data_IF_806701296645
#
_entry.id   IF_806701296645
#
_cell.length_a   1.000
_cell.length_b   1.000
_cell.length_c   1.000
_cell.angle_alpha   90.00
_cell.angle_beta   90.00
_cell.angle_gamma   90.00
#
_symmetry.space_group_name_H-M   'P 1'
#
loop_
_entity.id
_entity.type
_entity.pdbx_description
1 polymer ?
#
# COMPACT_ATOMS: atom_id res chain seq x y z
N UNK A 1 15.61 -66.07 34.35
CA UNK A 1 16.93 -65.65 34.85
C UNK A 1 16.96 -64.22 34.22
N UNK A 2 17.29 -63.04 34.94
CA UNK A 2 17.49 -61.81 35.19
C UNK A 2 19.08 -61.53 34.92
N UNK A 3 19.49 -60.73 34.34
CA UNK A 3 20.99 -60.00 34.52
C UNK A 3 21.04 -58.68 34.74
N UNK A 4 21.58 -58.06 35.80
CA UNK A 4 21.65 -56.81 36.39
C UNK A 4 21.66 -55.70 35.80
N UNK A 5 21.29 -54.76 36.57
CA UNK A 5 21.11 -53.20 36.68
C UNK A 5 22.29 -52.36 36.62
N UNK A 6 22.89 -51.71 35.62
CA UNK A 6 24.05 -50.79 35.82
C UNK A 6 23.46 -49.10 35.36
N UNK A 7 23.48 -48.02 37.03
CA UNK A 7 23.15 -47.10 36.79
C UNK A 7 24.45 -46.26 36.65
N UNK A 8 24.74 -45.72 35.68
CA UNK A 8 25.53 -44.20 36.02
C UNK A 8 24.72 -43.39 35.76
N UNK A 9 25.05 -41.98 36.20
CA UNK A 9 23.91 -40.70 35.72
C UNK A 9 25.07 -39.58 35.60
N UNK A 10 24.62 -39.53 34.27
CA UNK A 10 25.40 -38.43 33.81
C UNK A 10 24.79 -37.17 34.02
N UNK A 11 25.03 -36.30 35.01
CA UNK A 11 24.82 -35.04 35.31
C UNK A 11 25.28 -34.29 34.11
N UNK A 12 24.56 -32.85 34.41
CA UNK A 12 24.03 -32.10 32.96
C UNK A 12 24.41 -30.81 32.33
N UNK A 13 25.03 -31.33 31.13
CA UNK A 13 25.45 -30.27 30.21
C UNK A 13 24.45 -29.46 29.37
N UNK A 14 23.59 -28.55 29.60
CA UNK A 14 24.02 -27.29 28.55
C UNK A 14 22.66 -26.90 27.81
N UNK A 15 21.29 -26.59 28.52
CA UNK A 15 20.36 -25.72 28.28
C UNK A 15 21.63 -24.46 26.86
N UNK A 16 21.59 -25.33 25.31
CA UNK A 16 21.87 -24.18 24.77
C UNK A 16 20.54 -23.17 24.71
N UNK A 17 20.72 -22.27 26.00
CA UNK A 17 20.49 -20.71 25.82
C UNK A 17 20.85 -20.50 24.21
N UNK A 18 20.39 -20.55 23.18
CA UNK A 18 20.15 -19.71 21.93
C UNK A 18 19.63 -18.75 22.67
N UNK A 19 20.83 -17.46 22.93
CA UNK A 19 20.74 -16.04 23.13
C UNK A 19 19.88 -15.68 21.90
N UNK A 20 18.73 -15.11 22.10
CA UNK A 20 17.76 -14.46 21.61
C UNK A 20 18.72 -13.08 20.59
N UNK A 21 19.78 -13.42 19.98
CA UNK A 21 19.90 -12.45 19.35
C UNK A 21 19.05 -12.06 18.20
N UNK A 22 18.74 -10.51 18.00
CA UNK A 22 17.19 -10.11 17.29
C UNK A 22 17.77 -10.58 15.73
N UNK A 23 17.30 -11.60 15.26
CA UNK A 23 17.85 -12.37 14.21
C UNK A 23 16.98 -11.16 12.94
N UNK A 24 17.68 -10.74 12.28
CA UNK A 24 16.80 -9.80 11.41
C UNK A 24 15.71 -10.59 10.74
N UNK A 25 14.74 -9.47 10.52
CA UNK A 25 13.48 -9.71 10.43
C UNK A 25 12.95 -9.05 9.17
N UNK A 26 12.19 -9.65 8.03
CA UNK A 26 11.61 -9.09 6.60
C UNK A 26 10.24 -8.83 6.89
N UNK A 27 9.82 -7.32 7.35
CA UNK A 27 8.02 -6.82 7.24
C UNK A 27 7.55 -6.63 6.41
N UNK A 28 6.47 -7.17 5.80
CA UNK A 28 5.41 -6.90 4.86
C UNK A 28 4.43 -6.40 5.55
N UNK A 29 3.83 -5.01 5.38
CA UNK A 29 2.97 -4.55 5.79
C UNK A 29 1.36 -4.48 4.90
N UNK A 30 0.66 -5.07 5.28
CA UNK A 30 -0.77 -5.30 4.63
C UNK A 30 -1.98 -4.19 4.35
N UNK A 31 -2.43 -3.74 3.71
CA UNK A 31 -3.69 -2.70 3.29
C UNK A 31 -4.24 -2.94 4.81
N UNK A 32 -5.02 -2.28 5.53
CA UNK A 32 -5.54 -2.13 6.67
C UNK A 32 -7.07 -2.13 5.98
N UNK A 33 -7.72 -3.09 6.89
CA UNK A 33 -8.98 -3.70 6.88
C UNK A 33 -10.44 -3.12 8.04
N UNK A 34 -9.93 -2.66 8.55
CA UNK A 34 -10.55 -1.81 9.39
C UNK A 34 -9.70 -1.45 10.74
N UNK A 35 -10.37 -0.88 11.59
CA UNK A 35 -9.79 0.01 12.89
C UNK A 35 -9.26 -1.19 13.94
N UNK A 36 -7.32 -1.20 13.62
CA UNK A 36 -6.88 -1.70 14.20
C UNK A 36 -5.38 -1.84 13.74
N UNK A 37 -4.22 -2.01 14.29
CA UNK A 37 -3.20 -1.73 13.79
C UNK A 37 -2.81 -2.97 12.18
N UNK A 38 -2.08 -1.78 11.56
CA UNK A 38 -2.06 -2.90 10.20
C UNK A 38 -0.77 -4.14 9.97
N UNK A 39 -1.74 -5.07 9.47
CA UNK A 39 -1.54 -6.21 9.72
C UNK A 39 0.05 -6.35 8.89
N UNK A 40 0.36 -7.64 9.48
CA UNK A 40 2.04 -7.28 9.20
C UNK A 40 2.48 -8.93 8.89
N UNK A 41 2.92 -9.62 7.72
CA UNK A 41 3.63 -10.57 7.93
C UNK A 41 4.87 -10.62 7.87
N UNK A 42 5.73 -11.50 8.41
CA UNK A 42 7.41 -11.43 9.12
C UNK A 42 8.03 -12.93 8.21
N UNK A 43 9.31 -12.39 7.99
CA UNK A 43 10.04 -13.42 6.73
C UNK A 43 11.22 -13.31 7.87
N UNK A 44 11.63 -13.97 8.39
CA UNK A 44 13.01 -14.77 8.71
C UNK A 44 14.14 -15.18 7.81
N UNK A 45 15.36 -15.33 8.66
CA UNK A 45 16.48 -15.23 7.74
C UNK A 45 17.03 -16.07 6.22
N UNK A 46 17.26 -15.41 5.35
CA UNK A 46 16.45 -16.46 3.74
C UNK A 46 16.85 -14.88 2.62
N UNK A 47 16.45 -15.74 1.42
CA UNK A 47 16.78 -15.19 0.17
C UNK A 47 14.90 -15.40 0.00
N UNK A 48 14.11 -14.44 0.04
CA UNK A 48 12.98 -14.08 -0.53
C UNK A 48 12.36 -13.47 -2.02
N UNK A 49 11.94 -14.01 -2.26
CA UNK A 49 11.21 -13.77 -3.90
C UNK A 49 10.47 -12.47 -3.30
N UNK A 50 10.62 -11.08 -4.27
CA UNK A 50 9.28 -10.31 -4.29
C UNK A 50 8.08 -10.73 -4.61
N UNK A 51 8.11 -11.34 -5.89
CA UNK A 51 6.66 -12.14 -6.49
C UNK A 51 6.50 -12.92 -5.17
N UNK A 52 6.60 -14.13 -4.61
CA UNK A 52 6.32 -14.93 -3.18
C UNK A 52 5.91 -14.21 -2.55
N UNK A 53 6.51 -13.15 -2.24
CA UNK A 53 5.98 -11.94 -0.65
C UNK A 53 4.45 -11.43 -1.17
N UNK A 54 4.56 -11.16 -2.52
CA UNK A 54 3.47 -10.40 -2.86
C UNK A 54 2.39 -11.41 -2.84
N UNK A 55 2.41 -12.79 -3.41
CA UNK A 55 1.34 -13.86 -3.34
C UNK A 55 1.03 -14.04 -2.02
N UNK A 56 1.96 -13.96 -0.97
CA UNK A 56 1.64 -14.62 0.51
C UNK A 56 0.59 -13.24 0.93
N UNK A 57 1.23 -11.82 0.37
CA UNK A 57 0.60 -10.54 0.77
C UNK A 57 -0.77 -10.79 0.17
N UNK A 58 -0.91 -11.26 -0.61
CA UNK A 58 -2.63 -11.24 -1.46
C UNK A 58 -3.27 -12.34 -0.70
N UNK A 59 -2.75 -13.73 -0.57
CA UNK A 59 -3.46 -14.76 0.31
C UNK A 59 -4.06 -14.14 1.64
N UNK A 60 -3.56 -13.15 2.48
CA UNK A 60 -3.52 -12.55 3.97
C UNK A 60 -4.43 -11.62 3.76
N UNK A 61 -4.59 -10.89 2.43
CA UNK A 61 -5.66 -9.89 1.73
C UNK A 61 -6.61 -10.21 1.22
N UNK A 62 -6.72 -11.76 0.84
CA UNK A 62 -7.98 -11.93 0.35
C UNK A 62 -8.21 -11.41 -0.88
N UNK A 63 -6.61 -11.31 -1.68
CA UNK A 63 -7.13 -10.61 -3.00
C UNK A 63 -6.82 -11.67 -4.04
N UNK A 64 -8.26 -11.86 -5.09
CA UNK A 64 -8.15 -12.81 -5.80
C UNK A 64 -6.72 -12.89 -7.04
N UNK A 65 -6.32 -14.05 -6.98
CA UNK A 65 -5.32 -14.30 -8.33
C UNK A 65 -5.23 -13.37 -9.37
N UNK A 66 -6.48 -13.00 -9.76
CA UNK A 66 -6.91 -11.84 -10.78
C UNK A 66 -6.57 -10.55 -11.07
N UNK A 67 -6.52 -10.18 -9.67
CA UNK A 67 -6.41 -8.75 -9.48
C UNK A 67 -4.75 -8.46 -8.78
N UNK A 68 -4.19 -9.92 -8.39
CA UNK A 68 -2.68 -10.07 -7.76
C UNK A 68 -1.52 -9.22 -8.20
N UNK A 69 -2.01 -8.88 -9.94
CA UNK A 69 -0.67 -8.35 -11.03
C UNK A 69 -1.12 -6.47 -10.45
N UNK A 70 -2.19 -6.20 -9.98
CA UNK A 70 -2.02 -4.72 -9.75
C UNK A 70 -1.32 -4.44 -8.48
N UNK A 71 -0.86 -5.57 -7.50
CA UNK A 71 -0.16 -4.90 -6.74
C UNK A 71 1.05 -4.75 -6.78
N UNK A 72 1.89 -4.82 -5.76
CA UNK A 72 3.20 -4.58 -5.98
C UNK A 72 3.87 -4.24 -4.32
N UNK A 73 5.86 -4.50 -4.44
CA UNK A 73 5.80 -3.90 -2.89
C UNK A 73 7.01 -2.39 -3.29
N UNK A 74 6.63 -1.87 -2.28
CA UNK A 74 7.44 -0.27 -2.28
C UNK A 74 8.00 -0.44 -0.89
N UNK A 75 9.11 0.41 -1.02
CA UNK A 75 10.15 0.82 0.81
C UNK A 75 8.53 1.24 1.31
N UNK A 76 9.22 1.68 2.76
CA UNK A 76 8.68 2.04 3.87
C UNK A 76 8.39 3.32 3.68
N UNK A 77 9.19 4.27 3.10
CA UNK A 77 9.31 5.87 2.73
C UNK A 77 8.32 5.76 0.98
N UNK A 78 8.11 5.06 0.63
CA UNK A 78 7.30 5.03 -0.79
C UNK A 78 8.46 5.53 -1.50
N UNK A 79 9.41 5.85 -1.60
CA UNK A 79 10.80 6.46 -2.65
C UNK A 79 10.77 5.26 -3.97
N UNK A 80 10.22 4.19 -4.14
CA UNK A 80 10.79 3.06 -4.60
C UNK A 80 9.93 2.34 -4.46
N UNK A 81 9.43 1.34 -5.72
CA UNK A 81 8.70 0.00 -5.88
C UNK A 81 9.83 -1.17 -6.62
N UNK A 82 9.55 -2.17 -6.00
CA UNK A 82 10.54 -3.39 -6.53
C UNK A 82 9.69 -4.26 -7.55
N UNK A 83 11.12 -4.23 -8.37
CA UNK A 83 10.25 -5.37 -9.50
C UNK A 83 10.33 -6.82 -8.69
N UNK A 84 9.22 -7.43 -9.88
CA UNK A 84 8.59 -9.13 -9.16
C UNK A 84 9.56 -10.27 -9.08
N UNK A 85 10.64 -10.29 -9.78
CA UNK A 85 11.90 -10.15 -9.69
C UNK A 85 13.20 -9.88 -8.68
N UNK A 86 12.72 -9.19 -7.68
CA UNK A 86 13.76 -8.81 -7.11
C UNK A 86 13.97 -9.58 -5.86
N UNK A 87 14.77 -9.77 -5.36
CA UNK A 87 15.37 -10.84 -4.22
C UNK A 87 15.75 -10.48 -2.67
N UNK A 88 15.17 -10.11 -1.76
CA UNK A 88 15.69 -9.68 -0.40
C UNK A 88 16.04 -11.04 0.53
N UNK A 89 17.16 -10.05 0.70
CA UNK A 89 18.06 -11.42 1.44
C UNK A 89 18.25 -10.75 3.28
N UNK A 90 17.48 -11.11 3.93
CA UNK A 90 17.39 -11.40 5.51
C UNK A 90 18.52 -11.84 5.73
N UNK A 91 19.45 -10.78 6.31
CA UNK A 91 21.08 -11.30 7.10
C UNK A 91 20.68 -11.33 9.00
N UNK A 92 21.48 -11.13 9.74
CA UNK A 92 21.28 -10.91 10.99
C UNK A 92 21.44 -9.54 11.65
N UNK A 93 20.91 -8.98 10.89
CA UNK A 93 21.59 -7.38 11.18
C UNK A 93 20.22 -6.47 10.30
N UNK A 94 19.51 -6.12 11.34
CA UNK A 94 18.47 -4.89 11.06
C UNK A 94 17.17 -5.71 10.67
N UNK A 95 16.09 -4.98 10.81
CA UNK A 95 14.51 -5.35 10.28
C UNK A 95 14.33 -4.58 9.08
N UNK A 96 13.79 -4.78 8.13
CA UNK A 96 13.60 -3.97 6.61
C UNK A 96 11.74 -3.97 6.71
N UNK A 97 11.27 -3.04 6.20
CA UNK A 97 9.88 -2.95 6.62
C UNK A 97 9.75 -2.75 5.18
N UNK A 98 8.61 -3.09 4.35
CA UNK A 98 7.97 -3.17 3.05
C UNK A 98 6.61 -3.21 3.18
N UNK A 99 5.93 -2.06 2.35
CA UNK A 99 4.73 -2.02 1.89
C UNK A 99 3.68 -2.62 0.84
N UNK A 100 3.00 -3.55 0.84
CA UNK A 100 2.37 -4.44 0.05
C UNK A 100 1.40 -3.16 -0.40
N UNK A 101 0.95 -2.68 -1.51
CA UNK A 101 0.40 -1.51 -2.43
C UNK A 101 -0.28 -1.74 -3.57
N UNK A 102 -1.54 -1.27 -3.75
CA UNK A 102 -2.17 -1.22 -5.28
C UNK A 102 -0.85 -0.22 -5.87
N UNK A 103 -0.23 -0.29 -7.19
CA UNK A 103 0.62 0.36 -8.29
C UNK A 103 -0.03 0.57 -9.59
N UNK A 104 -0.82 -0.78 -10.27
CA UNK A 104 -1.27 -0.53 -11.51
C UNK A 104 -2.92 -0.14 -11.38
N UNK A 105 -3.00 1.30 -11.28
CA UNK A 105 -4.40 2.02 -11.09
C UNK A 105 -4.79 2.40 -12.48
N UNK A 106 -6.10 2.12 -12.54
CA UNK A 106 -6.58 2.71 -13.90
C UNK A 106 -8.13 3.53 -13.68
N UNK A 107 -7.49 4.99 -13.47
CA UNK A 107 -8.92 5.70 -13.22
C UNK A 107 -10.19 5.70 -13.58
N UNK A 108 -11.26 5.83 -12.94
CA UNK A 108 -12.61 5.79 -13.70
C UNK A 108 -13.16 4.49 -14.21
N UNK A 109 -12.52 3.48 -12.80
CA UNK A 109 -13.28 2.19 -13.29
C UNK A 109 -14.60 1.91 -12.52
N UNK A 110 -14.79 3.09 -12.05
CA UNK A 110 -16.36 2.78 -11.29
C UNK A 110 -17.21 3.69 -12.40
N UNK A 111 -18.26 3.35 -12.89
CA UNK A 111 -19.04 4.25 -13.54
C UNK A 111 -19.37 3.82 -15.26
N UNK A 112 -19.95 4.49 -15.64
CA UNK A 112 -20.63 4.46 -17.79
C UNK A 112 -19.65 4.46 -18.52
N UNK A 113 -18.48 5.36 -18.20
CA UNK A 113 -17.51 5.54 -19.28
C UNK A 113 -16.30 5.14 -18.59
N UNK A 114 -16.08 3.35 -18.40
CA UNK A 114 -15.19 2.75 -17.57
C UNK A 114 -14.20 1.86 -18.24
N UNK A 115 -12.92 2.14 -17.59
CA UNK A 115 -12.16 1.33 -18.04
C UNK A 115 -12.26 -0.56 -17.08
N UNK A 116 -12.48 -1.26 -18.06
CA UNK A 116 -13.00 -2.49 -17.76
C UNK A 116 -12.53 -3.70 -18.05
N UNK A 117 -12.38 -4.78 -17.11
CA UNK A 117 -11.57 -6.21 -18.24
C UNK A 117 -12.52 -6.56 -18.95
N UNK A 118 -12.33 -7.11 -20.20
CA UNK A 118 -12.86 -7.48 -21.30
C UNK A 118 -13.70 -9.17 -20.72
N UNK A 119 -15.06 -8.95 -20.96
CA UNK A 119 -15.81 -10.24 -20.81
C UNK A 119 -17.05 -10.76 -22.01
N UNK A 120 -17.21 -11.51 -21.45
CA UNK A 120 -18.80 -12.26 -21.88
C UNK A 120 -19.94 -11.93 -21.92
N UNK A 121 -20.46 -10.64 -21.96
CA UNK A 121 -21.75 -10.00 -21.16
C UNK A 121 -21.13 -9.52 -19.29
N UNK A 122 -21.38 -7.61 -19.32
CA UNK A 122 -21.86 -7.82 -18.28
C UNK A 122 -22.81 -8.30 -17.10
N UNK A 123 -22.02 -8.50 -16.28
CA UNK A 123 -22.99 -8.75 -14.49
C UNK A 123 -21.17 -8.68 -13.61
N UNK A 124 -22.50 -7.68 -12.69
CA UNK A 124 -21.68 -7.27 -11.01
C UNK A 124 -20.37 -6.99 -10.81
N UNK A 125 -19.54 -5.91 -10.35
CA UNK A 125 -18.19 -5.73 -9.86
C UNK A 125 -18.67 -6.31 -8.37
N UNK A 126 -17.17 -7.00 -7.81
CA UNK A 126 -16.81 -7.07 -6.07
C UNK A 126 -15.84 -6.40 -5.36
N UNK A 127 -16.17 -6.14 -4.55
CA UNK A 127 -15.24 -5.89 -3.06
C UNK A 127 -14.07 -5.47 -3.48
N UNK A 128 -13.26 -4.83 -2.22
CA UNK A 128 -13.28 -4.60 -0.74
C UNK A 128 -12.47 -3.77 0.00
N UNK A 129 -12.93 -2.90 1.01
CA UNK A 129 -12.33 -2.44 1.89
C UNK A 129 -12.59 -1.54 2.81
N UNK A 130 -12.34 -1.54 3.84
CA UNK A 130 -13.09 -0.79 5.38
C UNK A 130 -12.34 0.57 5.64
N UNK A 131 -12.71 1.86 5.84
CA UNK A 131 -12.49 3.02 6.57
C UNK A 131 -13.20 3.61 7.34
N UNK A 132 -13.05 4.25 8.80
CA UNK A 132 -13.45 5.28 9.22
C UNK A 132 -12.50 6.49 9.84
N UNK A 133 -12.87 7.23 10.69
CA UNK A 133 -13.08 8.82 10.51
C UNK A 133 -11.57 9.26 11.27
N UNK A 134 -10.84 9.58 11.23
CA UNK A 134 -9.96 10.09 11.07
C UNK A 134 -9.09 10.50 10.25
N UNK A 135 -10.44 11.01 9.20
CA UNK A 135 -10.27 11.07 7.56
C UNK A 135 -9.71 12.31 6.94
N UNK A 136 -9.32 13.42 7.95
CA UNK A 136 -8.16 14.62 7.15
C UNK A 136 -7.16 14.55 6.87
N UNK A 137 -6.61 14.75 5.50
CA UNK A 137 -5.22 14.96 5.45
C UNK A 137 -4.67 16.02 6.61
N UNK A 138 -3.26 15.31 6.91
CA UNK A 138 -2.49 16.48 8.15
C UNK A 138 -2.39 17.92 7.63
N UNK A 139 -1.92 18.03 6.73
CA UNK A 139 -2.05 19.51 6.10
C UNK A 139 -3.10 20.21 6.50
N UNK A 140 -4.35 19.82 5.95
CA UNK A 140 -5.75 20.10 5.92
C UNK A 140 -6.00 20.33 7.31
N UNK A 141 -6.25 19.75 8.24
CA UNK A 141 -5.85 19.68 9.59
C UNK A 141 -5.25 20.56 10.35
N UNK A 142 -4.05 21.09 9.92
CA UNK A 142 -3.26 22.18 10.45
C UNK A 142 -3.75 22.81 9.88
N UNK A 143 -4.09 23.46 8.40
CA UNK A 143 -4.76 24.72 8.16
C UNK A 143 -5.81 24.83 8.99
N UNK A 144 -7.25 23.66 9.38
CA UNK A 144 -8.23 24.41 9.86
C UNK A 144 -7.99 24.58 11.39
N UNK A 145 -6.88 23.96 12.28
CA UNK A 145 -6.08 23.83 13.35
C UNK A 145 -5.69 25.51 13.51
N UNK A 146 -4.96 26.08 12.70
CA UNK A 146 -4.51 27.43 12.82
C UNK A 146 -6.26 28.62 12.57
N UNK A 147 -7.15 27.96 11.80
CA UNK A 147 -8.35 28.87 11.95
C UNK A 147 -8.86 29.56 13.34
N UNK A 148 -9.60 30.34 13.19
CA UNK A 148 -10.14 31.47 14.62
C UNK A 148 -10.92 30.30 14.98
N UNK A 149 -11.52 30.32 16.18
CA UNK A 149 -12.39 29.42 16.99
C UNK A 149 -13.76 29.40 16.52
N UNK A 150 -14.67 31.24 16.17
CA UNK A 150 -15.75 31.15 15.18
C UNK A 150 -16.00 30.00 13.75
N UNK A 151 -14.65 30.19 12.78
CA UNK A 151 -14.53 29.44 12.07
C UNK A 151 -14.62 27.90 11.78
N UNK A 152 -13.81 27.40 13.21
CA UNK A 152 -14.11 26.12 13.80
C UNK A 152 -15.11 25.83 14.28
N UNK A 153 -15.68 26.46 14.45
CA UNK A 153 -17.13 25.88 15.15
C UNK A 153 -18.01 26.20 14.02
N UNK A 154 -17.99 26.99 13.01
CA UNK A 154 -18.91 26.98 11.72
C UNK A 154 -18.93 25.85 11.26
N UNK A 155 -17.29 25.64 10.54
CA UNK A 155 -16.78 23.78 9.81
C UNK A 155 -17.45 23.10 10.62
N UNK A 156 -17.14 23.02 12.05
CA UNK A 156 -18.27 21.69 12.71
C UNK A 156 -19.64 21.57 12.42
N UNK A 157 -19.93 22.72 12.25
CA UNK A 157 -21.86 22.59 11.98
C UNK A 157 -21.68 22.63 11.00
N UNK A 158 -21.20 22.61 9.90
CA UNK A 158 -21.71 22.99 8.53
C UNK A 158 -21.24 21.02 8.13
N UNK A 159 -20.18 20.42 8.80
CA UNK A 159 -20.27 19.21 8.30
C UNK A 159 -20.71 17.95 8.65
N UNK A 160 -21.16 18.49 10.18
CA UNK A 160 -22.44 17.48 11.10
C UNK A 160 -23.73 17.61 10.40
N UNK A 161 -23.86 19.18 9.72
CA UNK A 161 -25.31 19.09 8.70
C UNK A 161 -25.19 18.40 7.65
N UNK A 162 -23.93 17.97 7.09
CA UNK A 162 -23.64 16.96 5.60
C UNK A 162 -23.75 15.46 6.35
N UNK A 163 -22.97 15.47 8.08
CA UNK A 163 -22.74 13.91 8.03
C UNK A 163 -24.29 13.35 7.73
N UNK A 164 -25.37 14.32 8.69
CA UNK A 164 -26.66 13.55 9.43
C UNK A 164 -27.34 13.40 7.58
N UNK A 165 -27.25 14.57 6.68
CA UNK A 165 -27.76 13.90 5.26
C UNK A 165 -27.38 13.02 4.71
N UNK A 166 -26.37 12.49 4.54
CA UNK A 166 -25.46 11.30 4.22
C UNK A 166 -25.77 10.07 4.97
N UNK A 167 -25.93 10.11 6.57
CA UNK A 167 -26.70 9.23 7.15
C UNK A 167 -27.87 9.11 6.70
N UNK A 168 -28.70 9.60 6.68
CA UNK A 168 -30.27 9.54 6.09
C UNK A 168 -30.56 8.83 4.80
N UNK A 169 -29.08 8.60 4.03
CA UNK A 169 -29.40 8.17 2.38
C UNK A 169 -28.75 6.80 3.18
N UNK A 170 -29.56 5.63 2.24
CA UNK A 170 -29.38 4.52 2.13
C UNK A 170 -28.62 4.12 1.43
N UNK A 171 -27.50 4.76 1.78
CA UNK A 171 -26.34 4.03 0.76
C UNK A 171 -25.60 2.93 1.67
N UNK A 172 -25.05 2.06 1.05
CA UNK A 172 -24.66 0.79 1.10
C UNK A 172 -22.90 1.36 1.50
N UNK A 173 -22.21 0.40 2.28
CA UNK A 173 -20.83 0.70 2.63
C UNK A 173 -20.35 0.26 1.52
N UNK A 174 -20.14 -0.25 0.13
CA UNK A 174 -19.51 0.00 -1.15
C UNK A 174 -19.65 0.91 -1.74
N UNK A 175 -20.85 1.49 -2.03
CA UNK A 175 -21.34 2.78 -2.80
C UNK A 175 -20.41 4.32 -1.42
N UNK A 176 -20.35 4.10 -0.51
CA UNK A 176 -19.31 5.14 -0.35
C UNK A 176 -18.31 4.98 -0.35
N UNK A 177 -17.76 3.61 -0.41
CA UNK A 177 -16.06 3.74 -0.70
C UNK A 177 -15.92 4.26 -2.00
N UNK A 178 -16.78 3.25 -2.89
CA UNK A 178 -16.81 4.28 -4.29
C UNK A 178 -16.66 5.33 -4.97
N UNK A 179 -17.26 6.21 -4.23
CA UNK A 179 -17.98 7.49 -3.89
C UNK A 179 -16.70 8.41 -3.44
N UNK A 180 -16.02 7.58 -1.90
CA UNK A 180 -15.04 8.55 -1.44
C UNK A 180 -13.93 8.11 -2.50
N UNK A 181 -13.40 7.14 -3.45
CA UNK A 181 -12.27 6.79 -4.05
C UNK A 181 -12.57 7.70 -5.40
N UNK A 182 -13.80 7.69 -5.99
CA UNK A 182 -13.73 8.80 -7.08
C UNK A 182 -13.76 10.28 -6.64
N UNK A 183 -13.86 10.54 -5.23
CA UNK A 183 -13.67 11.81 -4.93
C UNK A 183 -11.94 12.29 -4.79
N UNK A 184 -11.68 11.31 -4.15
CA UNK A 184 -9.68 11.23 -4.49
C UNK A 184 -9.86 11.20 -5.25
N UNK A 185 -10.04 10.41 -6.11
CA UNK A 185 -9.61 10.97 -7.86
C UNK A 185 -9.64 12.20 -8.59
N UNK A 186 -10.75 12.93 -8.25
CA UNK A 186 -11.21 14.18 -8.56
C UNK A 186 -10.48 15.75 -8.27
N UNK A 187 -10.37 15.21 -6.45
CA UNK A 187 -9.58 15.95 -5.77
C UNK A 187 -7.46 16.11 -6.04
N UNK A 188 -6.94 14.98 -6.62
CA UNK A 188 -5.63 14.73 -6.79
C UNK A 188 -5.57 13.62 -7.95
N UNK A 189 -5.83 14.65 -9.36
CA UNK A 189 -5.78 13.86 -10.78
C UNK A 189 -4.43 13.32 -10.83
N UNK A 190 -3.32 13.88 -10.37
CA UNK A 190 -1.49 13.11 -10.26
C UNK A 190 -1.38 11.79 -9.69
N UNK A 191 -2.54 12.09 -8.67
CA UNK A 191 -2.20 10.66 -7.73
C UNK A 191 -2.36 9.38 -8.59
N UNK A 192 -3.08 9.09 -9.24
CA UNK A 192 -2.90 8.21 -10.49
C UNK A 192 -1.80 7.74 -11.38
N UNK A 193 -0.56 8.68 -10.91
CA UNK A 193 0.31 8.72 -12.23
C UNK A 193 1.55 8.65 -11.70
N UNK A 194 2.24 7.29 -11.84
CA UNK A 194 3.63 7.53 -11.08
C UNK A 194 4.45 8.37 -12.18
N UNK A 195 5.49 9.21 -11.20
CA UNK A 195 6.13 10.23 -11.63
C UNK A 195 8.35 10.14 -11.84
N UNK A 196 8.80 10.69 -12.72
CA UNK A 196 10.21 10.48 -12.84
C UNK A 196 11.15 11.25 -12.92
N UNK A 197 12.17 11.47 -12.66
CA UNK A 197 13.60 12.42 -13.20
C UNK A 197 14.03 12.10 -14.10
N UNK A 198 14.12 12.35 -15.27
CA UNK A 198 14.54 11.57 -16.21
C UNK A 198 15.78 12.80 -16.69
N UNK A 199 16.70 12.51 -17.93
CA UNK A 199 16.82 13.22 -18.98
C UNK A 199 16.43 13.32 -20.32
N UNK A 200 16.37 14.12 -21.11
CA UNK A 200 15.68 14.30 -22.24
C UNK A 200 16.42 13.86 -23.22
N UNK A 201 16.05 12.80 -23.59
CA UNK A 201 16.71 12.43 -25.15
C UNK A 201 16.93 13.09 -25.78
N UNK A 202 15.93 13.60 -26.41
CA UNK A 202 16.13 14.73 -27.76
C UNK A 202 16.14 16.57 -27.73
N UNK A 203 17.07 16.90 -26.54
CA UNK A 203 17.64 18.35 -26.40
C UNK A 203 18.29 18.52 -27.61
N UNK A 204 17.88 19.45 -28.23
CA UNK A 204 18.93 19.97 -29.57
C UNK A 204 20.24 20.43 -28.86
N UNK A 205 21.70 20.33 -28.62
CA UNK A 205 22.88 20.54 -27.97
C UNK A 205 23.49 19.66 -27.72
N UNK A 206 23.21 18.74 -27.53
CA UNK A 206 24.13 17.42 -27.08
C UNK A 206 24.05 17.29 -25.36
N UNK A 207 23.25 17.75 -24.57
CA UNK A 207 23.19 18.04 -23.32
C UNK A 207 21.69 17.72 -22.64
N UNK A 208 21.90 16.31 -21.97
CA UNK A 208 20.36 15.75 -21.62
C UNK A 208 19.93 17.12 -20.71
N UNK A 209 18.71 17.78 -20.64
CA UNK A 209 17.98 18.61 -20.31
C UNK A 209 17.63 17.68 -19.01
N UNK A 210 17.26 18.16 -18.21
CA UNK A 210 15.76 17.20 -16.71
C UNK A 210 14.78 17.49 -17.08
N UNK A 211 14.11 16.01 -17.30
CA UNK A 211 12.40 16.44 -17.96
C UNK A 211 12.28 15.25 -16.43
N UNK A 212 10.68 15.47 -16.89
CA UNK A 212 9.47 14.53 -16.05
C UNK A 212 8.91 13.54 -17.12
N UNK A 213 9.37 11.88 -16.71
CA UNK A 213 8.75 11.08 -17.18
C UNK A 213 7.66 10.51 -16.28
N UNK A 214 6.10 11.24 -16.54
CA UNK A 214 4.96 10.46 -15.93
C UNK A 214 3.98 9.33 -17.01
N UNK A 215 4.31 8.51 -15.95
CA UNK A 215 3.75 6.82 -16.01
C UNK A 215 2.12 6.90 -15.59
N UNK A 216 1.32 6.45 -16.29
CA UNK A 216 -0.27 6.43 -15.76
C UNK A 216 -0.85 5.20 -16.81
N UNK A 217 -2.14 4.27 -16.12
CA UNK A 217 -3.12 2.96 -16.53
C UNK A 217 -3.83 4.15 -18.00
N UNK A 218 -4.32 4.52 -17.72
CA UNK A 218 -5.42 5.09 -18.54
C UNK A 218 -4.26 6.01 -19.84
N UNK A 219 -3.37 6.95 -19.29
CA UNK A 219 -2.57 7.71 -20.80
C UNK A 219 -1.07 7.39 -20.99
N UNK A 220 -0.46 6.50 -20.46
CA UNK A 220 -0.08 5.46 -20.95
C UNK A 220 1.88 6.43 -20.15
N UNK A 221 2.44 6.66 -21.27
CA UNK A 221 3.95 7.21 -21.21
C UNK A 221 3.38 8.72 -21.05
N UNK A 222 4.04 9.93 -20.93
CA UNK A 222 4.21 11.46 -21.29
C UNK A 222 5.25 11.68 -20.71
N UNK A 223 6.26 12.89 -21.33
CA UNK A 223 6.92 13.75 -21.03
C UNK A 223 6.72 15.21 -20.83
N UNK A 224 7.47 15.40 -20.33
CA UNK A 224 7.36 17.07 -19.80
C UNK A 224 8.80 17.62 -19.21
N UNK A 225 8.67 19.02 -19.91
CA UNK A 225 9.94 19.52 -19.90
C UNK A 225 10.10 19.98 -17.75
N UNK A 226 11.05 19.53 -17.15
CA UNK A 226 10.96 20.11 -16.03
C UNK A 226 10.50 21.68 -16.10
N UNK A 227 9.58 22.43 -14.70
CA UNK A 227 9.95 23.89 -14.60
C UNK A 227 11.50 24.41 -14.30
N UNK A 228 11.81 25.05 -14.78
CA UNK A 228 13.13 25.69 -14.50
C UNK A 228 12.69 26.65 -13.12
N UNK A 229 12.78 25.89 -12.26
CA UNK A 229 13.14 27.07 -10.96
C UNK A 229 14.16 27.88 -11.07
#
# INVERSE_FOLDING_TARGET
MAPPSEETPLIPQRSCSLSSSEAGALHVLLPARGPGPPQRLTFSFGDHLAEELCVQAAKASGILPVYHPLFALAAEDLSCWFPPSHIFSVDDVGTQVLLYRLRFYFPNWFGLESCHRFGLRQDLASAILDLPVACLPPGLRDLIQGLSFVTRRRIRRTVRRALRRVAACQADRHSLIAKYIMDLERLDPSGAAETFRVGLPWAPGGQDRPGQLSVAGASGLAWSQGEHE
#
